data_IF_410612859720
#
_entry.id   IF_410612859720
#
_cell.length_a   1.000
_cell.length_b   1.000
_cell.length_c   1.000
_cell.angle_alpha   90.00
_cell.angle_beta   90.00
_cell.angle_gamma   90.00
#
_symmetry.space_group_name_H-M   'P 1'
#
loop_
_entity.id
_entity.type
_entity.pdbx_description
1 polymer ?
#
# COMPACT_ATOMS: atom_id res chain seq x y z
N UNK A 1 -27.24 -0.40 -8.41
CA UNK A 1 -26.25 -1.74 -7.54
C UNK A 1 -25.03 -2.35 -8.18
N UNK A 2 -24.09 -1.73 -8.06
CA UNK A 2 -22.78 -2.02 -8.84
C UNK A 2 -22.76 -3.63 -8.49
N UNK A 3 -22.38 -4.35 -9.43
CA UNK A 3 -22.42 -5.54 -9.88
C UNK A 3 -20.60 -5.71 -9.68
N UNK A 4 -19.97 -5.85 -8.48
CA UNK A 4 -18.59 -6.51 -8.75
C UNK A 4 -18.25 -7.59 -9.01
N UNK A 5 -18.07 -6.98 -10.59
CA UNK A 5 -17.52 -8.47 -10.83
C UNK A 5 -16.43 -9.46 -10.63
N UNK A 6 -15.96 -9.99 -10.22
CA UNK A 6 -15.31 -10.85 -9.49
C UNK A 6 -14.37 -11.74 -10.99
N UNK A 7 -12.97 -11.32 -11.85
CA UNK A 7 -12.42 -11.78 -12.73
C UNK A 7 -11.89 -12.97 -11.44
N UNK A 8 -11.91 -13.98 -11.88
CA UNK A 8 -10.90 -14.66 -11.11
C UNK A 8 -10.63 -15.66 -12.47
N UNK A 9 -9.80 -14.93 -13.20
CA UNK A 9 -8.74 -15.76 -13.92
C UNK A 9 -7.34 -15.68 -13.45
N UNK A 10 -6.26 -16.73 -12.72
CA UNK A 10 -5.11 -16.50 -12.53
C UNK A 10 -5.71 -16.94 -10.93
N UNK A 11 -4.30 -17.88 -10.34
CA UNK A 11 -4.62 -18.02 -8.76
C UNK A 11 -4.52 -16.41 -7.76
N UNK A 12 -5.68 -15.98 -7.11
CA UNK A 12 -5.02 -15.63 -6.23
C UNK A 12 -3.95 -15.75 -5.27
N UNK A 13 -3.09 -15.18 -5.80
CA UNK A 13 -1.68 -15.34 -4.57
C UNK A 13 -1.55 -14.74 -3.83
N UNK A 14 -1.35 -15.58 -2.77
CA UNK A 14 -1.25 -15.19 -1.33
C UNK A 14 0.42 -15.43 -1.05
N UNK A 15 1.34 -16.09 -1.90
CA UNK A 15 2.65 -16.19 -1.82
C UNK A 15 3.41 -15.06 -1.44
N UNK A 16 4.51 -15.31 0.24
CA UNK A 16 4.62 -13.92 -0.17
C UNK A 16 5.82 -13.53 -0.36
N UNK A 17 5.71 -12.38 -1.02
CA UNK A 17 7.26 -11.92 -2.10
C UNK A 17 7.72 -10.45 -1.44
N UNK A 18 8.69 -9.84 -2.25
CA UNK A 18 9.81 -8.87 -1.29
C UNK A 18 8.63 -7.44 -1.34
N UNK A 19 8.17 -7.07 -0.22
CA UNK A 19 7.38 -6.14 -0.40
C UNK A 19 7.98 -4.64 -0.57
N UNK A 20 9.22 -4.70 -0.24
CA UNK A 20 10.07 -3.38 -1.01
C UNK A 20 9.31 -2.14 -0.13
N UNK A 21 8.87 -1.40 -0.68
CA UNK A 21 8.08 0.45 -0.07
C UNK A 21 6.75 -0.40 -0.07
N UNK A 22 5.98 -1.27 -0.37
CA UNK A 22 4.48 -1.71 -0.10
C UNK A 22 4.46 -2.01 1.21
N UNK A 23 5.45 -2.26 2.31
CA UNK A 23 5.15 -2.57 3.58
C UNK A 23 5.00 -0.89 4.53
N UNK A 24 4.99 -0.06 4.17
CA UNK A 24 4.37 1.07 4.36
C UNK A 24 3.08 1.29 4.23
N UNK A 25 2.50 0.86 3.76
CA UNK A 25 1.09 0.66 3.47
C UNK A 25 0.74 0.30 5.02
N UNK A 26 1.19 -0.85 5.67
CA UNK A 26 0.90 -1.40 6.80
C UNK A 26 1.74 -0.50 8.00
N UNK A 27 2.46 -0.21 7.84
CA UNK A 27 3.33 1.11 8.64
C UNK A 27 2.09 2.36 8.88
N UNK A 28 0.89 2.79 7.87
CA UNK A 28 0.19 3.92 7.59
C UNK A 28 -0.65 3.35 8.32
N UNK A 29 -0.98 1.84 8.34
CA UNK A 29 -2.52 1.75 8.78
C UNK A 29 -2.21 1.27 10.40
N UNK A 30 -1.28 0.88 10.83
CA UNK A 30 -0.69 0.53 12.56
C UNK A 30 -0.61 1.93 12.75
N UNK A 31 -0.24 3.02 12.22
CA UNK A 31 0.17 4.70 12.46
C UNK A 31 -1.23 4.89 12.84
N UNK A 32 -2.35 4.85 11.81
CA UNK A 32 -3.22 5.64 12.23
C UNK A 32 -4.85 4.69 12.87
N UNK A 33 -4.22 3.09 13.13
CA UNK A 33 -4.80 2.77 14.32
C UNK A 33 -4.42 2.74 16.12
N UNK A 34 -3.29 3.56 15.96
CA UNK A 34 -2.17 3.93 16.84
C UNK A 34 -2.35 5.51 17.16
N UNK A 35 -3.15 6.28 16.46
CA UNK A 35 -3.04 7.75 16.30
C UNK A 35 -3.25 8.60 17.62
N UNK A 36 -4.14 8.25 17.70
CA UNK A 36 -4.64 8.64 19.60
C UNK A 36 -3.22 8.73 20.64
N UNK A 37 -2.93 7.23 21.10
CA UNK A 37 -1.63 7.29 21.19
C UNK A 37 -0.28 7.90 21.07
N UNK A 38 -0.59 7.85 20.06
CA UNK A 38 0.84 8.38 19.54
C UNK A 38 1.12 10.18 19.57
N UNK A 39 -0.14 10.38 19.41
CA UNK A 39 -0.48 12.04 19.52
C UNK A 39 -0.48 12.69 20.95
N UNK A 40 -0.61 11.70 22.05
CA UNK A 40 0.19 11.97 23.44
C UNK A 40 1.29 12.43 23.56
N UNK A 41 2.54 11.95 22.61
CA UNK A 41 3.74 11.99 22.62
C UNK A 41 4.68 13.13 21.42
N UNK A 42 3.81 12.99 20.12
CA UNK A 42 4.38 13.36 19.51
C UNK A 42 2.66 14.26 18.45
N UNK A 43 3.38 15.18 18.29
CA UNK A 43 2.55 16.52 17.55
C UNK A 43 2.14 15.96 16.22
N UNK A 44 0.68 16.05 15.92
CA UNK A 44 -0.02 15.56 14.73
C UNK A 44 0.52 15.85 13.75
N UNK A 45 0.80 17.29 13.52
CA UNK A 45 1.40 17.82 11.91
C UNK A 45 2.60 17.02 11.75
N UNK A 46 3.25 16.26 12.71
CA UNK A 46 4.71 15.74 12.44
C UNK A 46 3.99 14.34 12.19
N UNK A 47 3.48 13.80 12.76
CA UNK A 47 3.10 12.37 12.54
C UNK A 47 2.44 12.29 10.86
N UNK A 48 1.72 13.33 10.21
CA UNK A 48 0.94 13.10 9.59
C UNK A 48 1.87 13.74 8.03
N UNK A 49 3.04 14.26 8.64
CA UNK A 49 4.13 14.96 7.87
C UNK A 49 5.10 13.86 7.85
N UNK A 50 4.93 13.26 8.60
CA UNK A 50 5.84 11.52 8.49
C UNK A 50 4.86 10.56 7.14
N UNK A 51 3.46 10.17 7.51
CA UNK A 51 3.04 9.59 6.93
C UNK A 51 2.98 10.08 5.28
N UNK A 52 2.71 11.49 4.93
CA UNK A 52 2.57 12.05 3.91
C UNK A 52 4.15 11.69 3.15
N UNK A 53 5.11 11.82 3.90
CA UNK A 53 6.56 11.79 3.06
C UNK A 53 6.83 10.12 2.70
N UNK A 54 6.47 9.11 3.73
CA UNK A 54 6.48 7.59 3.98
C UNK A 54 5.72 7.42 2.46
N UNK A 55 4.31 7.88 2.29
CA UNK A 55 3.66 7.30 1.35
C UNK A 55 3.98 8.05 -0.49
N UNK A 56 3.87 9.13 -0.21
CA UNK A 56 3.72 10.07 -1.51
C UNK A 56 5.36 9.85 -2.11
N UNK A 57 6.44 10.35 -1.63
CA UNK A 57 7.92 10.05 -2.08
C UNK A 57 8.51 8.96 -1.93
N UNK A 58 7.69 8.17 -0.92
CA UNK A 58 8.36 6.39 -0.26
C UNK A 58 9.83 6.85 0.14
N UNK A 59 9.32 8.05 1.16
CA UNK A 59 10.80 8.37 2.04
C UNK A 59 11.01 7.12 3.30
N UNK A 60 12.33 6.79 3.69
CA UNK A 60 12.71 5.55 4.56
C UNK A 60 12.70 6.16 6.12
N UNK A 61 13.35 7.18 6.05
CA UNK A 61 13.56 7.48 7.54
C UNK A 61 12.45 8.47 8.04
N UNK A 62 11.23 8.45 7.40
CA UNK A 62 9.76 8.89 8.16
C UNK A 62 9.65 7.64 8.21
N UNK A 63 9.53 6.34 7.30
CA UNK A 63 8.66 5.65 7.91
C UNK A 63 9.70 4.61 8.83
N UNK A 64 10.85 4.95 9.57
CA UNK A 64 11.57 4.20 10.19
C UNK A 64 11.12 5.00 11.82
N UNK A 65 11.36 6.59 11.42
CA UNK A 65 10.87 7.49 12.54
C UNK A 65 9.29 7.10 13.05
N UNK A 66 8.15 6.63 11.81
CA UNK A 66 6.88 6.05 13.06
C UNK A 66 6.98 5.08 13.44
N UNK A 67 7.83 4.07 12.36
CA UNK A 67 8.09 2.50 13.70
C UNK A 67 8.59 2.74 14.70
N UNK A 68 9.86 3.73 14.90
CA UNK A 68 10.51 4.12 16.25
C UNK A 68 9.23 4.63 16.95
N UNK A 69 8.29 5.49 16.91
CA UNK A 69 7.33 6.20 17.43
C UNK A 69 6.24 5.07 18.10
N UNK A 70 5.96 4.13 17.00
CA UNK A 70 4.68 2.82 17.36
C UNK A 70 5.91 2.40 18.48
N UNK A 71 7.11 1.89 19.05
CA UNK A 71 7.58 1.25 19.53
C UNK A 71 7.95 2.19 21.02
N UNK A 72 7.41 3.33 20.98
CA UNK A 72 7.63 4.01 22.21
C UNK A 72 9.80 4.56 22.17
N UNK A 73 10.73 4.20 20.96
CA UNK A 73 11.68 4.59 21.05
C UNK A 73 12.34 3.01 20.98
N UNK A 74 11.65 2.01 20.83
CA UNK A 74 12.01 0.74 20.11
C UNK A 74 11.97 -0.02 19.06
N UNK A 75 12.32 0.45 18.23
CA UNK A 75 12.10 -0.42 17.08
C UNK A 75 11.77 -1.80 16.90
N UNK A 76 12.08 -2.72 17.15
CA UNK A 76 11.65 -3.74 17.68
C UNK A 76 10.17 -3.82 17.85
N UNK A 77 9.74 -2.96 18.84
CA UNK A 77 8.46 -3.01 19.65
C UNK A 77 7.81 -2.43 18.66
N UNK A 78 8.34 -1.43 17.36
CA UNK A 78 7.37 -0.61 16.86
C UNK A 78 7.21 -1.25 15.37
N UNK A 79 8.19 -2.26 15.11
CA UNK A 79 7.78 -3.77 13.83
C UNK A 79 6.71 -4.93 14.47
N UNK A 80 6.73 -4.92 15.67
CA UNK A 80 5.87 -6.19 16.07
C UNK A 80 4.37 -5.21 15.97
N UNK A 81 4.46 -3.87 16.31
CA UNK A 81 2.96 -3.50 16.13
C UNK A 81 2.14 -3.24 14.71
N UNK A 82 3.50 -3.29 14.05
CA UNK A 82 2.92 -3.50 12.70
C UNK A 82 2.65 -4.86 12.03
N UNK A 83 3.68 -5.77 12.64
CA UNK A 83 2.82 -7.14 12.50
C UNK A 83 1.60 -7.76 13.33
N UNK A 84 1.10 -6.70 14.57
CA UNK A 84 0.21 -7.39 15.22
C UNK A 84 -1.26 -6.66 14.10
N UNK A 85 -0.59 -5.42 13.46
CA UNK A 85 -1.98 -4.26 12.80
C UNK A 85 -2.14 -5.81 11.93
N UNK A 86 -1.22 -6.03 11.34
CA UNK A 86 -1.18 -7.13 10.03
C UNK A 86 -2.18 -8.50 10.14
N UNK A 87 -1.37 -8.66 10.98
CA UNK A 87 -2.56 -10.16 11.68
C UNK A 87 -4.07 -9.87 12.21
N UNK A 88 -4.44 -8.65 13.21
CA UNK A 88 -5.49 -8.76 13.47
C UNK A 88 -6.63 -8.03 12.09
N UNK A 89 -5.87 -7.71 11.08
CA UNK A 89 -7.05 -7.29 10.00
C UNK A 89 -6.66 -8.50 8.86
N UNK A 90 -6.07 -9.33 9.00
CA UNK A 90 -6.07 -10.92 8.51
C UNK A 90 -5.07 -10.87 7.30
N UNK A 91 -3.59 -9.95 6.79
CA UNK A 91 -2.97 -9.73 6.20
C UNK A 91 -1.66 -10.79 6.09
N UNK A 92 -2.06 -12.24 6.24
CA UNK A 92 -1.23 -13.16 6.69
C UNK A 92 -0.02 -13.69 5.99
N UNK A 93 -0.04 -13.05 5.02
CA UNK A 93 1.21 -13.05 4.22
C UNK A 93 2.00 -12.12 4.24
N UNK A 94 2.13 -11.09 5.14
CA UNK A 94 2.62 -9.95 4.90
C UNK A 94 3.44 -9.54 6.97
N UNK A 95 4.67 -9.27 6.97
CA UNK A 95 5.43 -9.18 7.75
C UNK A 95 6.46 -8.34 7.74
N UNK A 96 6.58 -7.49 8.73
CA UNK A 96 7.50 -6.20 8.65
C UNK A 96 8.83 -7.12 9.79
N UNK A 97 9.91 -7.71 8.85
CA UNK A 97 11.40 -8.20 9.43
C UNK A 97 12.51 -7.01 9.90
N UNK A 98 12.59 -6.26 9.31
CA UNK A 98 13.46 -5.03 9.32
C UNK A 98 13.51 -3.61 8.90
N UNK A 99 13.90 -2.75 8.91
CA UNK A 99 13.58 -1.67 9.22
C UNK A 99 14.09 -1.20 7.98
N UNK A 100 13.68 0.11 7.12
CA UNK A 100 14.28 0.18 5.72
C UNK A 100 15.52 0.52 5.64
N UNK A 101 16.10 0.05 4.46
CA UNK A 101 17.83 -0.08 4.15
C UNK A 101 18.43 -0.64 5.62
N UNK A 102 17.80 -1.23 5.87
CA UNK A 102 18.61 -1.93 7.08
C UNK A 102 19.15 -3.39 6.56
N UNK A 103 20.03 -4.25 7.55
CA UNK A 103 20.57 -5.09 6.79
C UNK A 103 19.47 -6.08 7.06
N UNK A 104 19.60 -7.48 5.78
CA UNK A 104 18.65 -8.68 5.98
C UNK A 104 18.98 -9.74 6.90
N UNK A 105 19.77 -9.45 8.33
CA UNK A 105 20.19 -10.43 8.60
C UNK A 105 18.61 -11.34 9.45
N UNK A 106 17.90 -10.63 9.59
CA UNK A 106 16.34 -11.47 9.76
C UNK A 106 15.79 -11.40 9.35
N UNK A 107 16.11 -11.53 8.00
CA UNK A 107 15.19 -11.41 7.05
C UNK A 107 14.94 -10.48 6.18
N UNK A 108 14.03 -10.39 4.81
CA UNK A 108 13.39 -9.06 4.34
C UNK A 108 12.00 -8.90 4.65
N UNK A 109 11.19 -8.06 4.43
CA UNK A 109 9.62 -7.68 4.39
C UNK A 109 9.17 -8.01 3.24
N UNK A 110 7.98 -8.68 3.72
CA UNK A 110 7.08 -9.23 2.73
C UNK A 110 5.71 -9.24 2.76
N UNK A 111 5.23 -8.88 1.53
CA UNK A 111 3.60 -9.45 1.02
C UNK A 111 3.34 -10.00 0.35
N UNK A 112 1.90 -10.00 0.03
CA UNK A 112 1.27 -10.69 -0.84
C UNK A 112 0.31 -9.58 -1.83
N UNK A 113 0.23 -9.73 -2.75
CA UNK A 113 -0.52 -8.94 -3.69
C UNK A 113 -2.26 -9.22 -3.25
N UNK A 114 -2.59 -10.30 -2.70
CA UNK A 114 -3.79 -10.84 -1.97
C UNK A 114 -3.83 -9.50 -0.65
N UNK A 115 -2.81 -9.44 0.24
CA UNK A 115 -2.88 -8.84 1.23
C UNK A 115 -3.07 -7.18 0.81
N UNK A 116 -2.19 -6.52 -0.10
CA UNK A 116 -2.39 -5.23 -0.53
C UNK A 116 -3.73 -4.91 -1.19
N UNK A 117 -3.94 -5.84 -1.87
CA UNK A 117 -5.41 -5.73 -2.60
C UNK A 117 -6.79 -5.72 -1.87
N UNK A 118 -6.25 -6.28 -0.75
CA UNK A 118 -7.38 -6.67 0.43
C UNK A 118 -7.19 -5.57 1.51
N UNK A 119 -6.23 -4.99 1.55
CA UNK A 119 -6.19 -3.53 2.16
C UNK A 119 -6.13 -2.14 1.54
N UNK A 120 -6.29 -2.13 0.67
CA UNK A 120 -6.71 -1.05 -0.23
C UNK A 120 -7.99 -1.02 -0.27
N UNK A 121 -8.76 -2.25 -0.78
CA UNK A 121 -10.05 -2.91 -0.91
C UNK A 121 -10.83 -2.09 0.41
N UNK A 122 -10.19 -2.55 1.74
CA UNK A 122 -10.76 -2.19 2.90
C UNK A 122 -10.88 -1.15 3.32
N UNK A 123 -9.67 0.24 2.62
CA UNK A 123 -9.83 1.49 2.75
C UNK A 123 -10.81 2.18 2.08
N UNK A 124 -10.82 1.36 0.32
CA UNK A 124 -12.15 1.91 -0.22
C UNK A 124 -13.62 1.94 0.58
N UNK A 125 -13.69 0.38 0.69
CA UNK A 125 -14.95 0.42 1.04
C UNK A 125 -15.79 0.94 2.38
N UNK A 126 -14.68 1.25 3.50
CA UNK A 126 -14.18 1.99 4.93
C UNK A 126 -15.06 3.64 4.38
N UNK A 127 -13.84 4.28 3.41
CA UNK A 127 -14.54 5.45 3.00
C UNK A 127 -15.67 5.86 2.04
N UNK A 128 -16.00 4.44 1.34
CA UNK A 128 -17.39 4.56 0.40
C UNK A 128 -18.86 4.55 1.53
N UNK A 129 -18.49 4.02 2.48
CA UNK A 129 -19.71 4.03 3.85
C UNK A 129 -20.31 2.27 3.19
N UNK A 130 -19.42 1.40 2.40
CA UNK A 130 -19.49 -0.39 2.42
C UNK A 130 -18.89 -0.70 3.71
N UNK A 131 -18.26 -0.03 4.58
CA UNK A 131 -17.57 -0.97 5.70
C UNK A 131 -18.02 0.00 6.76
N UNK A 132 -18.26 -0.20 8.06
CA UNK A 132 -18.32 0.57 9.51
C UNK A 132 -16.98 1.55 9.24
N UNK A 133 -16.79 3.06 10.16
CA UNK A 133 -15.58 3.55 9.67
C UNK A 133 -14.81 2.90 11.11
N UNK A 134 -14.85 2.38 12.01
CA UNK A 134 -14.73 1.32 12.84
C UNK A 134 -13.58 0.38 12.45
N UNK A 135 -14.11 0.00 11.22
CA UNK A 135 -13.37 -1.47 10.53
C UNK A 135 -11.59 -1.09 10.24
N UNK A 136 -11.57 0.53 9.71
CA UNK A 136 -10.38 1.05 9.60
C UNK A 136 -10.30 2.44 10.06
N UNK A 137 -9.74 2.86 11.50
CA UNK A 137 -9.81 3.94 11.74
C UNK A 137 -8.68 5.27 10.65
N UNK A 138 -9.05 6.62 10.24
CA UNK A 138 -8.93 7.07 9.55
C UNK A 138 -8.22 6.66 8.05
N UNK A 139 -9.63 6.14 7.49
CA UNK A 139 -9.74 5.67 6.01
C UNK A 139 -9.56 6.30 5.46
N UNK A 140 -10.02 7.59 5.41
CA UNK A 140 -10.34 8.64 4.34
C UNK A 140 -8.71 9.26 4.47
N UNK A 141 -8.37 9.84 5.36
CA UNK A 141 -6.74 10.50 5.48
C UNK A 141 -5.54 9.04 4.54
N UNK A 142 -5.81 7.96 5.21
CA UNK A 142 -5.26 7.03 4.38
C UNK A 142 -5.15 7.03 2.62
N UNK A 143 -6.45 7.31 2.38
CA UNK A 143 -6.82 7.24 0.79
C UNK A 143 -6.00 8.43 0.53
N UNK A 144 -6.26 9.23 1.16
CA UNK A 144 -5.95 10.84 0.70
C UNK A 144 -4.20 11.06 0.20
N UNK A 145 -3.34 10.40 1.38
CA UNK A 145 -1.77 10.31 1.46
C UNK A 145 -1.31 8.70 -0.23
N UNK A 146 -2.58 7.96 0.04
CA UNK A 146 -2.47 7.43 -1.39
C UNK A 146 -2.26 7.87 -2.85
N UNK A 147 -3.66 9.04 -2.93
CA UNK A 147 -3.95 10.09 -3.69
C UNK A 147 -2.48 10.80 -3.92
N UNK A 148 -2.19 11.63 -3.29
CA UNK A 148 -0.78 12.18 -3.37
C UNK A 148 0.19 11.77 -3.70
N UNK A 149 0.50 10.01 -4.27
CA UNK A 149 1.20 9.55 -4.72
C UNK A 149 2.49 10.32 -5.79
N UNK A 150 3.68 10.76 -6.04
CA UNK A 150 4.16 11.09 -6.91
C UNK A 150 5.00 10.64 -8.00
N UNK A 151 5.19 9.10 -7.54
CA UNK A 151 5.93 7.97 -8.09
C UNK A 151 4.77 7.41 -8.89
N UNK A 152 4.78 8.09 -10.31
CA UNK A 152 3.38 7.32 -11.20
C UNK A 152 4.47 6.57 -12.81
N UNK A 153 5.31 5.95 -12.64
CA UNK A 153 5.86 5.43 -14.04
C UNK A 153 5.16 4.52 -13.80
N UNK A 154 4.51 3.45 -12.99
CA UNK A 154 3.79 1.76 -13.48
C UNK A 154 2.26 1.94 -13.10
N UNK A 155 1.47 1.45 -12.92
CA UNK A 155 0.23 1.38 -12.17
C UNK A 155 -0.50 2.66 -13.17
N UNK A 156 -0.02 4.24 -12.85
CA UNK A 156 -0.41 5.42 -13.36
C UNK A 156 -0.40 5.47 -14.84
N UNK A 157 1.03 5.07 -15.32
CA UNK A 157 1.80 6.22 -16.47
C UNK A 157 1.18 6.01 -17.78
N UNK A 158 0.26 4.65 -17.97
CA UNK A 158 -0.77 4.76 -18.99
C UNK A 158 -1.79 4.67 -19.19
N UNK A 159 -2.63 4.58 -17.66
CA UNK A 159 -3.93 5.16 -17.63
C UNK A 159 -4.65 6.76 -18.78
N UNK A 160 -5.65 6.22 -19.11
CA UNK A 160 -6.40 6.86 -19.74
C UNK A 160 -6.35 8.76 -18.76
N UNK A 161 -6.40 9.94 -19.77
CA UNK A 161 -6.74 11.54 -19.12
C UNK A 161 -7.81 11.15 -18.19
N UNK A 162 -8.18 11.80 -16.89
CA UNK A 162 -9.30 12.31 -15.92
C UNK A 162 -9.57 10.96 -15.36
N UNK A 163 -8.24 9.65 -15.38
CA UNK A 163 -8.49 8.45 -14.58
C UNK A 163 -7.57 8.60 -13.03
N UNK A 164 -7.94 8.70 -12.19
CA UNK A 164 -7.23 9.10 -10.69
C UNK A 164 -6.45 7.31 -10.41
N UNK A 165 -5.38 7.52 -9.21
CA UNK A 165 -5.05 6.52 -8.66
C UNK A 165 -4.44 6.83 -7.47
N UNK A 166 -4.89 5.69 -6.11
CA UNK A 166 -4.21 5.83 -5.28
C UNK A 166 -3.38 4.64 -5.12
N UNK A 167 -2.32 5.13 -5.07
CA UNK A 167 -1.20 4.14 -5.18
C UNK A 167 -0.27 4.07 -4.13
N UNK A 168 0.50 3.06 -4.05
CA UNK A 168 1.91 2.90 -3.05
C UNK A 168 2.96 2.11 -4.50
N UNK A 169 4.22 2.30 -4.38
CA UNK A 169 5.11 1.29 -5.45
C UNK A 169 6.03 1.11 -4.16
N UNK A 170 6.52 -0.19 -4.80
CA UNK A 170 7.76 -0.49 -4.10
C UNK A 170 8.92 -1.27 -5.04
N UNK A 171 10.13 -0.19 -4.66
CA UNK A 171 11.57 -0.72 -5.57
C UNK A 171 12.63 -1.57 -4.70
N UNK A 172 13.22 -2.30 -5.56
CA UNK A 172 14.53 -2.93 -5.46
C UNK A 172 15.31 -3.19 -6.28
N UNK A 173 16.33 -3.41 -6.26
CA UNK A 173 17.41 -3.64 -7.76
C UNK A 173 16.75 -4.70 -8.92
N UNK A 174 16.21 -5.68 -8.00
CA UNK A 174 15.45 -6.65 -8.83
C UNK A 174 14.28 -6.83 -8.34
N UNK A 175 13.25 -5.74 -7.98
CA UNK A 175 12.28 -5.68 -7.56
C UNK A 175 11.06 -4.70 -7.92
N UNK A 176 10.28 -4.77 -8.69
CA UNK A 176 9.13 -3.79 -9.13
C UNK A 176 7.83 -4.00 -8.58
N UNK A 177 7.26 -2.95 -7.70
CA UNK A 177 5.52 -3.55 -7.48
C UNK A 177 5.08 -2.28 -7.06
N UNK A 178 3.61 -1.86 -7.76
CA UNK A 178 2.76 -0.95 -7.16
C UNK A 178 1.09 -1.64 -7.22
N UNK A 179 0.66 -0.94 -5.89
CA UNK A 179 -0.48 -1.31 -5.61
C UNK A 179 -1.46 -0.29 -5.42
N UNK A 180 -2.50 -0.46 -5.97
CA UNK A 180 -3.18 0.96 -6.35
C UNK A 180 -5.12 1.02 -6.40
N UNK A 181 -5.61 1.32 -5.91
CA UNK A 181 -6.96 1.99 -6.37
C UNK A 181 -7.14 3.08 -7.43
N UNK A 182 -7.75 1.96 -8.44
CA UNK A 182 -7.50 3.36 -9.88
C UNK A 182 -9.37 3.52 -9.61
N UNK A 183 -9.89 4.91 -10.06
CA UNK A 183 -11.14 5.31 -10.15
C UNK A 183 -11.19 6.57 -10.78
N UNK A 184 -12.29 6.09 -11.94
CA UNK A 184 -12.67 6.93 -12.73
C UNK A 184 -14.39 7.14 -12.71
N UNK A 185 -14.44 9.25 -11.89
CA UNK A 185 -15.49 9.17 -11.36
C UNK A 185 -16.59 9.40 -12.54
N UNK A 186 -16.25 9.89 -13.60
CA UNK A 186 -16.91 10.08 -14.66
C UNK A 186 -17.59 8.70 -15.10
N UNK A 187 -16.97 7.65 -14.86
CA UNK A 187 -17.80 6.31 -15.95
C UNK A 187 -18.29 5.67 -14.43
N UNK A 188 -17.91 5.46 -12.90
CA UNK A 188 -18.31 4.98 -12.30
C UNK A 188 -17.64 3.49 -12.39
N UNK A 189 -16.26 3.81 -12.11
CA UNK A 189 -15.27 2.59 -12.21
C UNK A 189 -14.61 2.90 -10.92
N UNK A 190 -14.39 1.61 -9.90
CA UNK A 190 -13.20 2.07 -9.25
C UNK A 190 -12.76 0.14 -9.23
N UNK A 191 -11.49 -0.18 -9.43
CA UNK A 191 -11.07 -1.24 -9.33
C UNK A 191 -9.54 -1.41 -8.57
N UNK A 192 -9.43 -2.04 -7.77
CA UNK A 192 -7.96 -2.24 -6.87
C UNK A 192 -7.28 -3.16 -7.73
N UNK A 193 -6.28 -3.01 -7.96
CA UNK A 193 -4.98 -4.12 -8.73
C UNK A 193 -3.61 -3.95 -8.07
N UNK A 194 -2.78 -4.72 -8.30
CA UNK A 194 -1.68 -4.98 -7.36
C UNK A 194 -0.92 -6.11 -8.19
N UNK A 195 0.27 -5.33 -8.42
CA UNK A 195 1.16 -5.72 -9.15
C UNK A 195 2.71 -6.05 -8.33
N UNK A 196 3.31 -7.26 -8.29
CA UNK A 196 4.08 -7.78 -7.67
C UNK A 196 5.40 -8.29 -8.11
N UNK A 197 6.62 -8.48 -8.78
CA UNK A 197 7.43 -8.59 -9.41
C UNK A 197 8.85 -9.13 -8.83
N UNK A 198 9.65 -10.42 -8.94
CA UNK A 198 10.97 -10.28 -8.02
C UNK A 198 12.16 -10.82 -8.71
N UNK A 199 13.41 -11.02 -8.22
CA UNK A 199 14.16 -11.82 -9.37
C UNK A 199 14.07 -11.45 -10.78
N UNK A 200 14.10 -9.48 -10.92
CA UNK A 200 13.99 -9.04 -12.18
C UNK A 200 15.46 -8.87 -12.86
N UNK A 201 15.59 -9.08 -14.32
CA UNK A 201 16.89 -8.76 -14.74
C UNK A 201 16.96 -7.60 -15.27
N UNK A 202 15.76 -6.89 -15.80
CA UNK A 202 15.02 -5.76 -16.52
C UNK A 202 14.18 -4.92 -15.84
N UNK A 203 14.26 -4.08 -14.64
CA UNK A 203 13.67 -3.40 -13.92
C UNK A 203 12.86 -2.57 -15.00
N UNK A 204 12.90 -1.86 -15.71
CA UNK A 204 12.54 -0.60 -17.10
C UNK A 204 11.47 -1.82 -17.47
N UNK A 205 11.72 -3.15 -18.28
CA UNK A 205 10.90 -3.58 -18.61
C UNK A 205 9.39 -3.98 -17.89
N UNK A 206 10.00 -4.16 -16.69
CA UNK A 206 8.59 -4.86 -15.51
C UNK A 206 8.14 -3.49 -15.52
N UNK A 207 8.70 -2.01 -14.93
CA UNK A 207 7.58 -1.23 -14.71
C UNK A 207 6.72 -0.55 -16.51
N UNK A 208 7.37 -0.97 -17.54
CA UNK A 208 6.49 -0.73 -18.64
C UNK A 208 5.61 -1.99 -19.02
N UNK A 209 5.68 -3.14 -18.32
CA UNK A 209 4.61 -4.27 -18.21
C UNK A 209 3.63 -4.10 -17.40
N UNK A 210 3.51 -3.46 -16.34
CA UNK A 210 3.05 -2.97 -15.05
C UNK A 210 1.81 -2.05 -15.59
N UNK A 211 2.33 -0.75 -16.41
CA UNK A 211 1.70 0.19 -16.43
C UNK A 211 0.33 -0.40 -18.05
N UNK A 212 1.28 -1.42 -19.02
CA UNK A 212 0.65 -1.87 -19.81
C UNK A 212 -0.72 -2.75 -19.53
N UNK A 213 -0.06 -3.57 -18.49
CA UNK A 213 -1.67 -4.22 -18.03
C UNK A 213 -2.01 -3.86 -17.55
N UNK A 214 -1.87 -2.58 -16.53
CA UNK A 214 -3.24 -1.88 -15.88
C UNK A 214 -4.31 -1.34 -16.56
N UNK A 215 -3.40 -0.25 -17.63
CA UNK A 215 -3.92 -0.36 -18.65
C UNK A 215 -5.11 -0.98 -19.67
N UNK A 216 -4.98 -2.11 -19.87
CA UNK A 216 -5.47 -3.41 -19.95
C UNK A 216 -6.85 -3.80 -19.40
N UNK A 217 -6.12 -3.52 -17.71
CA UNK A 217 -7.52 -4.03 -17.41
C UNK A 217 -8.62 -3.32 -17.32
N UNK A 218 -8.32 -1.44 -17.28
CA UNK A 218 -8.93 -0.65 -17.16
C UNK A 218 -10.04 -0.64 -18.16
N UNK A 219 -9.46 -0.57 -19.44
CA UNK A 219 -9.74 -1.00 -20.36
C UNK A 219 -11.32 -1.93 -20.41
N UNK A 220 -10.60 -3.09 -20.04
CA UNK A 220 -11.51 -4.35 -20.02
C UNK A 220 -13.15 -3.72 -19.37
N UNK A 221 -12.66 -3.30 -18.15
CA UNK A 221 -14.04 -2.65 -17.34
C UNK A 221 -14.77 -1.32 -18.01
N UNK A 222 -14.42 -0.51 -18.99
CA UNK A 222 -14.51 0.72 -19.67
C UNK A 222 -15.21 0.01 -20.78
N UNK A 223 -15.22 -0.90 -21.22
CA UNK A 223 -16.14 -1.48 -22.22
C UNK A 223 -17.46 -2.00 -21.80
#
# INVERSE_FOLDING_TARGET
SATCRKITEGMINDTPMQAASLIKLYIMGAVYENYDTLSQSHNGDEIDSNISAMITVSDNDAANTLVNWLGNGDNSAGMAKVNGFCQEHGFTSTQMNRLLLAGKENGDNYTSVKDCGTFLKQIYQTVNGTLPASTLPNADAMYYHLKMQQRKNKIPAQLPEGVGTANKTGELDTVENDAAIIYDTAKGIDLVVCFMSQNLTDTGAAQSTIAADARAIYGYYNE
#
